data_IF_881488691332
#
_entry.id   IF_881488691332
#
_cell.length_a   1.000
_cell.length_b   1.000
_cell.length_c   1.000
_cell.angle_alpha   90.00
_cell.angle_beta   90.00
_cell.angle_gamma   90.00
#
_symmetry.space_group_name_H-M   'P 1'
#
loop_
_entity.id
_entity.type
_entity.pdbx_description
1 polymer ?
#
# COMPACT_ATOMS: atom_id res chain seq x y z
N UNK A 1 32.95 10.88 -24.90
CA UNK A 1 31.67 11.25 -24.97
C UNK A 1 31.25 9.45 -24.21
N UNK A 2 30.55 9.30 -23.01
CA UNK A 2 29.75 7.94 -23.21
C UNK A 2 28.24 8.30 -23.42
N UNK A 3 27.79 7.31 -23.89
CA UNK A 3 26.29 7.16 -24.12
C UNK A 3 25.98 6.69 -22.95
N UNK A 4 25.56 7.25 -21.64
CA UNK A 4 24.50 6.62 -20.58
C UNK A 4 22.70 6.58 -21.20
N UNK A 5 23.07 5.48 -21.69
CA UNK A 5 21.49 5.35 -22.54
C UNK A 5 20.89 3.67 -22.11
N UNK A 6 20.10 3.14 -21.31
CA UNK A 6 19.04 2.66 -21.20
C UNK A 6 19.40 1.59 -20.44
N UNK A 7 19.70 1.46 -19.46
CA UNK A 7 18.71 -0.01 -18.80
C UNK A 7 18.65 0.22 -16.97
N UNK A 8 18.12 1.27 -16.52
CA UNK A 8 17.63 1.26 -15.50
C UNK A 8 16.07 0.64 -15.21
N UNK A 9 15.45 -0.39 -15.83
CA UNK A 9 14.15 -0.89 -15.64
C UNK A 9 14.10 -0.65 -14.33
N UNK A 10 13.33 -0.11 -13.85
CA UNK A 10 12.85 0.36 -12.48
C UNK A 10 11.78 -0.72 -12.18
N UNK A 11 12.57 -1.91 -11.14
CA UNK A 11 11.82 -3.27 -11.08
C UNK A 11 10.71 -2.38 -9.84
N UNK A 12 9.76 -2.07 -10.40
CA UNK A 12 8.41 -1.51 -9.69
C UNK A 12 7.94 -2.59 -9.16
N UNK A 13 7.68 -2.17 -7.60
CA UNK A 13 6.96 -3.26 -6.81
C UNK A 13 5.45 -3.69 -7.40
N UNK A 14 5.02 -5.01 -7.29
CA UNK A 14 4.30 -5.16 -8.04
C UNK A 14 3.33 -5.97 -6.81
N UNK A 15 2.26 -4.54 -6.94
CA UNK A 15 1.22 -4.66 -5.81
C UNK A 15 0.19 -5.95 -5.72
N UNK A 16 0.54 -6.64 -4.45
CA UNK A 16 -0.13 -7.36 -4.09
C UNK A 16 -1.82 -7.21 -3.32
N UNK A 17 -2.31 -7.92 -3.63
CA UNK A 17 -4.16 -7.46 -2.43
C UNK A 17 -3.78 -6.96 -1.39
N UNK A 18 -2.77 -8.25 -0.47
CA UNK A 18 -2.56 -7.83 0.77
C UNK A 18 -2.08 -6.46 1.01
N UNK A 19 -1.01 -6.13 0.25
CA UNK A 19 -0.55 -4.85 0.07
C UNK A 19 -1.59 -3.11 0.06
N UNK A 20 -2.34 -3.99 -0.99
CA UNK A 20 -3.53 -3.02 -1.13
C UNK A 20 -4.52 -2.62 -0.11
N UNK A 21 -4.96 -3.94 0.63
CA UNK A 21 -5.35 -4.17 1.84
C UNK A 21 -5.08 -3.24 3.29
N UNK A 22 -3.32 -3.44 3.29
CA UNK A 22 -2.37 -2.60 4.25
C UNK A 22 -2.67 -1.38 4.01
N UNK A 23 -2.29 -0.91 2.73
CA UNK A 23 -2.22 0.48 2.54
C UNK A 23 -3.82 1.33 2.72
N UNK A 24 -4.99 0.34 2.54
CA UNK A 24 -6.48 0.70 2.77
C UNK A 24 -6.58 0.75 4.21
N UNK A 25 -6.04 0.21 5.02
CA UNK A 25 -6.39 0.22 6.47
C UNK A 25 -5.17 1.03 7.15
N UNK A 26 -4.14 1.65 6.58
CA UNK A 26 -3.41 2.67 7.42
C UNK A 26 -3.98 3.91 6.28
N UNK A 27 -4.82 3.73 5.83
CA UNK A 27 -5.39 5.35 5.15
C UNK A 27 -6.60 5.39 5.79
N UNK A 28 -7.45 4.29 6.76
CA UNK A 28 -8.67 4.09 7.26
C UNK A 28 -8.40 4.32 8.96
N UNK A 29 -7.14 3.85 9.02
CA UNK A 29 -7.40 3.64 10.91
C UNK A 29 -5.99 4.33 11.45
N UNK A 30 -4.71 5.13 10.25
CA UNK A 30 -3.32 4.71 10.74
C UNK A 30 -2.19 4.07 10.84
N UNK A 31 -1.20 4.09 11.63
CA UNK A 31 -1.07 3.18 12.14
C UNK A 31 -0.36 2.69 13.54
N UNK A 32 -1.22 2.89 14.53
CA UNK A 32 -1.49 3.22 15.79
C UNK A 32 -1.48 1.20 16.34
N UNK A 33 -2.09 1.45 15.80
CA UNK A 33 -2.69 -0.53 15.79
C UNK A 33 -1.62 -1.23 15.63
N UNK A 34 -0.94 -0.81 14.42
CA UNK A 34 -0.04 -1.88 13.77
C UNK A 34 1.33 -2.07 14.70
N UNK A 35 1.83 -0.51 14.95
CA UNK A 35 3.15 -0.49 15.64
C UNK A 35 4.63 -0.68 14.56
N UNK A 36 3.75 -0.44 13.25
CA UNK A 36 4.55 0.64 12.46
C UNK A 36 4.56 1.82 11.29
N UNK A 37 5.26 2.01 11.43
CA UNK A 37 5.67 3.88 10.45
C UNK A 37 5.39 3.38 9.35
N UNK A 38 4.36 4.30 8.86
CA UNK A 38 4.19 4.00 6.96
C UNK A 38 5.55 3.89 6.24
N UNK A 39 6.67 4.35 6.42
CA UNK A 39 8.09 4.30 5.61
C UNK A 39 8.51 2.81 6.34
N UNK A 40 8.39 1.96 6.98
CA UNK A 40 8.76 0.80 7.89
C UNK A 40 7.90 -0.05 6.77
N UNK A 41 6.34 0.37 7.52
CA UNK A 41 5.59 -0.90 6.57
C UNK A 41 6.02 -1.14 4.64
N UNK A 42 6.20 0.12 4.24
CA UNK A 42 6.92 0.16 3.04
C UNK A 42 8.17 -0.81 2.36
N UNK A 43 9.31 -0.26 3.88
CA UNK A 43 10.51 -1.47 4.03
C UNK A 43 10.04 -3.07 4.05
N UNK A 44 9.34 -3.05 4.96
CA UNK A 44 8.80 -4.63 5.14
C UNK A 44 8.14 -5.52 3.84
N UNK A 45 7.43 -4.19 3.04
CA UNK A 45 6.97 -5.15 1.75
C UNK A 45 8.14 -5.07 0.75
N UNK A 46 9.23 -4.95 0.68
CA UNK A 46 9.96 -4.61 -0.12
C UNK A 46 10.12 -3.46 -0.92
N UNK A 47 9.45 -2.63 -0.47
CA UNK A 47 8.91 -1.41 -1.78
C UNK A 47 9.98 -0.26 -1.22
N UNK A 48 10.22 0.51 -1.90
CA UNK A 48 10.67 2.20 -1.51
C UNK A 48 10.01 2.74 -0.07
N UNK A 49 11.04 3.81 0.46
CA UNK A 49 10.39 4.05 1.73
C UNK A 49 9.17 5.14 1.32
N UNK A 50 9.27 5.41 0.46
CA UNK A 50 8.10 6.58 -0.22
C UNK A 50 6.77 6.22 -1.05
N UNK A 51 7.49 4.92 -1.31
CA UNK A 51 6.17 4.51 -2.38
C UNK A 51 4.98 3.65 -1.94
N UNK A 52 4.84 3.27 -0.44
CA UNK A 52 3.73 2.70 0.38
C UNK A 52 2.70 4.04 0.78
N UNK A 53 3.55 5.25 1.66
CA UNK A 53 3.15 6.30 1.79
C UNK A 53 2.47 7.31 0.54
N UNK A 54 2.81 7.13 -1.01
CA UNK A 54 2.28 7.45 -1.72
C UNK A 54 0.86 6.44 -1.90
N UNK A 55 0.96 5.13 -2.21
CA UNK A 55 -0.15 4.42 -2.25
C UNK A 55 -1.48 4.63 -1.43
N UNK A 56 -0.91 4.75 -0.26
CA UNK A 56 -1.88 5.65 1.26
C UNK A 56 -2.67 6.69 0.81
N UNK A 57 -2.00 7.88 0.02
CA UNK A 57 -2.84 8.87 -0.44
C UNK A 57 -3.54 8.48 -1.66
N UNK A 58 -2.85 7.58 -2.67
CA UNK A 58 -3.89 7.35 -3.69
C UNK A 58 -5.04 6.66 -3.50
N UNK A 59 -4.91 5.79 -2.19
CA UNK A 59 -6.49 5.21 -1.78
C UNK A 59 -7.41 6.57 -1.10
N UNK A 60 -6.56 7.24 -0.47
CA UNK A 60 -7.06 8.44 0.34
C UNK A 60 -7.99 9.43 -1.03
N UNK A 61 -7.34 9.69 -2.23
CA UNK A 61 -8.00 10.42 -3.44
C UNK A 61 -9.13 9.40 -3.71
N UNK A 62 -8.86 8.04 -3.82
CA UNK A 62 -10.13 7.54 -4.87
C UNK A 62 -11.28 6.86 -3.30
N UNK A 63 -11.15 7.14 -2.52
CA UNK A 63 -12.41 7.25 -1.38
C UNK A 63 -12.98 8.47 -1.62
N UNK A 64 -12.70 9.80 -1.43
CA UNK A 64 -12.86 11.02 -1.61
C UNK A 64 -13.66 11.49 -2.81
N UNK A 65 -13.65 10.27 -3.72
CA UNK A 65 -14.26 10.64 -5.41
C UNK A 65 -13.32 11.53 -6.19
N UNK A 66 -11.94 11.62 -6.04
CA UNK A 66 -11.05 12.50 -6.94
C UNK A 66 -10.83 11.72 -8.52
N UNK A 67 -11.46 12.27 -9.22
CA UNK A 67 -11.42 12.16 -10.68
C UNK A 67 -10.29 11.46 -11.30
N UNK A 68 -10.03 10.10 -12.04
CA UNK A 68 -9.67 9.26 -12.48
C UNK A 68 -7.55 9.75 -13.07
N UNK A 69 -7.05 9.18 -12.42
CA UNK A 69 -6.21 8.35 -12.73
C UNK A 69 -5.03 7.62 -11.97
N UNK A 70 -5.65 7.11 -10.65
CA UNK A 70 -5.31 5.76 -9.78
C UNK A 70 -6.71 4.82 -10.08
N UNK A 71 -5.81 3.87 -10.03
CA UNK A 71 -5.94 2.40 -10.66
C UNK A 71 -7.85 1.53 -10.49
N UNK A 72 -8.38 0.76 -11.10
CA UNK A 72 -9.12 -0.01 -10.84
C UNK A 72 -8.94 -0.60 -9.59
N UNK A 73 -7.78 -1.01 -9.33
CA UNK A 73 -7.39 -1.53 -7.91
C UNK A 73 -7.32 -0.90 -6.72
N UNK A 74 -7.28 0.07 -6.88
CA UNK A 74 -7.72 1.18 -5.17
C UNK A 74 -9.79 0.77 -5.39
N UNK A 75 -9.75 1.35 -6.19
CA UNK A 75 -11.43 1.09 -6.11
C UNK A 75 -11.92 0.07 -5.14
N UNK A 76 -11.61 -1.35 -6.40
CA UNK A 76 -11.73 -2.49 -5.73
C UNK A 76 -11.29 -3.17 -4.79
N UNK A 77 -10.56 -2.33 -4.14
CA UNK A 77 -9.98 -2.79 -2.30
C UNK A 77 -10.71 -1.96 -1.69
N UNK A 78 -11.26 -0.50 -2.09
CA UNK A 78 -12.42 0.02 -1.51
C UNK A 78 -13.72 -0.71 -1.08
N UNK A 79 -13.86 -1.29 -2.53
CA UNK A 79 -15.04 -2.16 -2.72
C UNK A 79 -15.59 -3.36 -1.58
N UNK A 80 -14.62 -3.92 -1.83
CA UNK A 80 -14.00 -5.01 -0.93
C UNK A 80 -13.92 -4.85 1.15
N UNK A 81 -13.44 -4.01 1.16
CA UNK A 81 -12.72 -3.55 2.44
C UNK A 81 -13.35 -3.07 3.19
N UNK A 82 -14.45 -2.01 2.61
CA UNK A 82 -14.72 -0.51 3.39
C UNK A 82 -16.27 -1.02 4.52
N UNK A 83 -16.72 -2.32 4.59
CA UNK A 83 -17.68 -2.77 5.24
C UNK A 83 -16.77 -3.37 6.13
N UNK A 84 -15.79 -4.02 6.64
CA UNK A 84 -15.27 -5.13 6.96
C UNK A 84 -14.90 -3.88 8.38
N UNK A 85 -15.09 -4.80 9.65
CA UNK A 85 -14.30 -4.24 11.26
C UNK A 85 -12.96 -4.01 11.28
N UNK A 86 -12.29 -3.18 11.87
CA UNK A 86 -11.17 -2.71 12.44
C UNK A 86 -10.62 -3.55 12.57
N UNK A 87 -11.23 -4.77 13.34
CA UNK A 87 -10.20 -5.85 13.74
C UNK A 87 -9.89 -6.76 13.12
N UNK A 88 -10.76 -6.88 12.01
CA UNK A 88 -10.38 -7.80 11.42
C UNK A 88 -9.79 -7.76 10.25
N UNK A 89 -9.67 -6.24 9.52
CA UNK A 89 -8.52 -5.82 8.64
C UNK A 89 -7.01 -5.85 9.38
N UNK A 90 -7.50 -5.42 10.26
CA UNK A 90 -5.97 -5.59 11.65
C UNK A 90 -5.52 -6.56 11.78
N UNK A 91 -6.12 -7.94 11.81
CA UNK A 91 -5.87 -9.54 11.40
C UNK A 91 -5.01 -9.42 10.43
N UNK A 92 -5.76 -9.37 9.43
CA UNK A 92 -5.23 -9.29 7.74
C UNK A 92 -3.81 -9.08 7.76
N UNK A 93 -3.68 -7.67 8.02
CA UNK A 93 -2.43 -6.65 8.22
C UNK A 93 -1.23 -7.00 8.86
N UNK A 94 -1.91 -7.58 9.86
CA UNK A 94 -0.64 -8.24 11.06
C UNK A 94 -0.28 -9.62 10.60
N UNK A 95 -0.92 -10.20 9.89
CA UNK A 95 -0.34 -11.72 9.57
C UNK A 95 0.65 -11.75 7.98
N UNK A 96 -0.11 -10.44 7.45
CA UNK A 96 0.42 -9.63 6.14
C UNK A 96 2.17 -9.78 6.57
N UNK A 97 2.32 -8.14 7.70
CA UNK A 97 3.51 -7.69 8.19
C UNK A 97 4.31 -8.72 8.78
N UNK A 98 3.74 -9.81 9.56
CA UNK A 98 4.33 -10.59 10.04
C UNK A 98 5.22 -11.79 9.15
N UNK A 99 4.25 -12.24 8.20
CA UNK A 99 4.75 -13.59 6.98
C UNK A 99 6.12 -13.08 5.78
N UNK A 100 6.27 -11.42 6.33
CA UNK A 100 7.38 -11.11 5.17
C UNK A 100 8.73 -10.92 6.19
N UNK A 101 8.73 -11.61 7.11
CA UNK A 101 9.89 -11.84 7.70
C UNK A 101 11.44 -12.63 6.75
N UNK A 102 11.94 -12.04 6.33
CA UNK A 102 13.09 -12.27 5.67
C UNK A 102 14.14 -12.73 6.81
#
# INVERSE_FOLDING_TARGET
MKPLSQEIMSNRHKWSDLDMLTAFYVEKYGTEHIGFSKPEIGRRLGMGASSFPARVANIRDARIGGQSKYGAREKWTIEQYDKMGELELRGMVLEHLRGMKR
#
